data_IF_818157287344
#
_entry.id   IF_818157287344
#
_cell.length_a   1.000
_cell.length_b   1.000
_cell.length_c   1.000
_cell.angle_alpha   90.00
_cell.angle_beta   90.00
_cell.angle_gamma   90.00
#
_symmetry.space_group_name_H-M   'P 1'
#
loop_
_entity.id
_entity.type
_entity.pdbx_description
1 polymer ?
#
# COMPACT_ATOMS: atom_id res chain seq x y z
N UNK A 1 -18.40 9.97 20.14
CA UNK A 1 -19.35 9.92 18.98
C UNK A 1 -18.65 10.22 18.01
N UNK A 2 -18.41 11.53 17.46
CA UNK A 2 -17.91 12.50 16.81
C UNK A 2 -16.42 11.96 16.26
N UNK A 3 -15.63 11.89 17.37
CA UNK A 3 -13.99 11.55 17.23
C UNK A 3 -13.92 10.25 16.82
N UNK A 4 -14.87 9.22 17.08
CA UNK A 4 -14.89 7.75 16.76
C UNK A 4 -15.34 7.34 14.87
N UNK A 5 -16.24 8.44 14.74
CA UNK A 5 -16.67 8.58 13.41
C UNK A 5 -15.57 9.19 12.64
N UNK A 6 -14.50 10.44 13.21
CA UNK A 6 -13.35 10.79 12.32
C UNK A 6 -12.40 10.07 12.23
N UNK A 7 -11.78 9.02 13.03
CA UNK A 7 -11.11 8.40 13.31
C UNK A 7 -11.14 6.89 12.89
N UNK A 8 -12.59 6.23 12.80
CA UNK A 8 -12.77 5.36 11.49
C UNK A 8 -12.67 5.67 10.18
N UNK A 9 -13.08 6.86 9.82
CA UNK A 9 -12.90 7.48 8.41
C UNK A 9 -10.92 7.29 7.76
N UNK A 10 -10.47 7.88 9.23
CA UNK A 10 -8.92 8.24 8.91
C UNK A 10 -8.64 6.64 8.78
N UNK A 11 -8.92 5.83 9.59
CA UNK A 11 -8.28 4.49 9.59
C UNK A 11 -8.96 3.68 7.95
N UNK A 12 -10.07 3.69 7.81
CA UNK A 12 -10.58 3.44 6.42
C UNK A 12 -9.63 4.03 4.96
N UNK A 13 -9.78 5.52 5.61
CA UNK A 13 -9.11 5.99 4.40
C UNK A 13 -7.54 5.78 3.91
N UNK A 14 -6.47 5.17 4.86
CA UNK A 14 -5.03 4.81 5.02
C UNK A 14 -5.28 3.46 4.49
N UNK A 15 -6.38 2.97 5.20
CA UNK A 15 -6.01 1.41 4.46
C UNK A 15 -6.22 1.07 2.89
N UNK A 16 -7.31 2.40 2.52
CA UNK A 16 -7.74 2.11 1.25
C UNK A 16 -6.31 2.69 0.48
N UNK A 17 -5.94 4.05 0.31
CA UNK A 17 -4.28 4.00 -0.45
C UNK A 17 -3.59 3.35 -0.23
N UNK A 18 -2.97 2.86 1.60
CA UNK A 18 -1.82 2.08 1.37
C UNK A 18 -2.24 0.67 0.31
N UNK A 19 -3.27 -0.05 0.37
CA UNK A 19 -3.97 -1.37 -0.05
C UNK A 19 -3.63 -0.77 -1.68
N UNK A 20 -4.51 0.39 -2.61
CA UNK A 20 -4.15 0.63 -3.68
C UNK A 20 -3.15 0.74 -3.82
N UNK A 21 -1.62 1.70 -3.35
CA UNK A 21 -0.15 1.49 -3.38
C UNK A 21 0.67 0.28 -3.41
N UNK A 22 0.29 -0.70 -2.49
CA UNK A 22 0.55 -1.90 -2.50
C UNK A 22 -0.19 -2.36 -3.75
N UNK A 23 -1.17 -3.12 -4.25
CA UNK A 23 -1.47 -3.55 -5.07
C UNK A 23 -0.61 -2.76 -7.00
N UNK A 24 -0.29 -1.56 -6.96
CA UNK A 24 0.32 -0.66 -7.68
C UNK A 24 1.33 -1.13 -8.15
N UNK A 25 2.22 -1.64 -6.46
CA UNK A 25 3.64 -1.60 -6.71
C UNK A 25 3.74 -3.68 -6.96
N UNK A 26 3.00 -4.32 -6.16
CA UNK A 26 2.91 -5.76 -6.72
C UNK A 26 2.55 -6.16 -8.21
N UNK A 27 1.67 -5.31 -9.35
CA UNK A 27 1.79 -5.33 -10.45
C UNK A 27 3.47 -4.61 -11.06
N UNK A 28 4.00 -3.80 -11.01
CA UNK A 28 5.22 -3.46 -11.16
C UNK A 28 6.38 -4.21 -10.97
N UNK A 29 6.37 -4.87 -9.71
CA UNK A 29 7.58 -5.92 -9.39
C UNK A 29 6.04 -7.07 -9.60
N UNK A 30 6.06 -7.70 -10.61
CA UNK A 30 4.82 -8.94 -10.75
C UNK A 30 6.17 -9.86 -10.63
N UNK A 31 7.53 -10.19 -10.87
CA UNK A 31 8.34 -11.77 -10.51
C UNK A 31 8.75 -11.48 -8.96
N UNK A 32 8.73 -10.74 -8.41
CA UNK A 32 8.90 -10.77 -6.96
C UNK A 32 7.39 -11.14 -6.38
N UNK A 33 6.29 -10.53 -6.54
CA UNK A 33 5.27 -10.92 -6.20
C UNK A 33 5.02 -12.09 -6.38
N UNK A 34 5.18 -12.64 -7.44
CA UNK A 34 5.11 -14.28 -7.91
C UNK A 34 5.80 -15.07 -6.98
N UNK A 35 7.05 -14.84 -7.11
CA UNK A 35 8.38 -15.59 -5.92
C UNK A 35 7.77 -15.73 -4.68
N UNK A 36 6.90 -14.32 -3.93
CA UNK A 36 6.87 -14.81 -2.58
C UNK A 36 5.36 -15.20 -2.66
N UNK A 37 4.46 -15.63 -3.05
CA UNK A 37 3.63 -16.44 -3.31
C UNK A 37 3.86 -17.84 -3.46
N UNK A 38 4.57 -18.04 -3.86
CA UNK A 38 5.21 -19.42 -4.43
C UNK A 38 6.64 -19.64 -3.80
N UNK A 39 6.76 -18.77 -2.64
CA UNK A 39 7.97 -19.57 -1.61
C UNK A 39 9.14 -19.70 -2.51
N UNK A 40 9.83 -18.90 -3.50
CA UNK A 40 10.76 -18.49 -4.09
C UNK A 40 11.54 -17.69 -4.23
N UNK A 41 13.06 -17.78 -4.99
CA UNK A 41 13.48 -16.71 -4.94
C UNK A 41 13.74 -15.75 -6.76
N UNK A 42 13.98 -14.97 -6.75
CA UNK A 42 13.89 -14.38 -8.02
C UNK A 42 15.74 -14.08 -8.06
N UNK A 43 16.46 -14.47 -9.17
CA UNK A 43 17.54 -14.12 -10.02
C UNK A 43 17.53 -13.27 -10.89
N UNK A 44 17.69 -12.40 -11.00
CA UNK A 44 17.89 -11.36 -12.33
C UNK A 44 19.03 -12.03 -12.82
N UNK A 45 19.35 -12.17 -14.57
CA UNK A 45 19.75 -12.60 -15.13
C UNK A 45 19.95 -11.17 -16.40
N UNK A 46 20.86 -10.35 -16.59
CA UNK A 46 20.87 -9.68 -17.67
C UNK A 46 21.99 -9.82 -19.06
N UNK A 47 21.29 -10.57 -20.11
CA UNK A 47 21.73 -10.87 -21.06
C UNK A 47 22.04 -9.66 -22.23
N UNK A 48 22.64 -10.21 -23.32
CA UNK A 48 22.96 -9.14 -24.81
C UNK A 48 22.46 -9.88 -25.37
N UNK A 49 21.20 -9.13 -26.26
CA UNK A 49 20.84 -9.93 -27.54
C UNK A 49 21.87 -9.10 -28.50
N UNK A 50 21.43 -9.78 -29.83
CA UNK A 50 22.26 -8.99 -30.77
C UNK A 50 21.30 -7.74 -31.46
N UNK A 51 22.42 -6.42 -31.86
CA UNK A 51 21.36 -5.90 -32.93
C UNK A 51 20.84 -6.73 -34.22
N UNK A 52 21.54 -7.55 -34.86
CA UNK A 52 20.78 -8.08 -35.73
C UNK A 52 19.60 -8.76 -35.70
N UNK A 53 18.68 -8.44 -36.41
CA UNK A 53 17.61 -9.11 -36.35
C UNK A 53 17.37 -10.85 -36.26
N UNK A 54 17.83 -11.35 -37.41
CA UNK A 54 17.94 -12.91 -37.84
C UNK A 54 18.64 -13.55 -36.45
N UNK A 55 20.00 -13.15 -35.90
CA UNK A 55 20.76 -13.52 -34.44
C UNK A 55 19.56 -13.24 -33.41
N UNK A 56 19.05 -12.25 -33.24
CA UNK A 56 18.55 -11.92 -32.40
C UNK A 56 17.51 -12.64 -31.83
N UNK A 57 17.02 -13.40 -32.98
CA UNK A 57 15.36 -14.18 -33.11
C UNK A 57 15.80 -15.40 -32.69
N UNK A 58 16.94 -15.84 -33.34
CA UNK A 58 17.78 -17.42 -32.00
C UNK A 58 18.18 -17.47 -30.96
N UNK A 59 18.93 -16.23 -30.96
CA UNK A 59 19.12 -15.90 -29.46
C UNK A 59 18.00 -15.93 -28.60
N UNK A 60 16.67 -14.99 -28.98
CA UNK A 60 15.68 -15.33 -28.24
C UNK A 60 15.24 -16.66 -27.78
N UNK A 61 14.96 -17.47 -29.57
CA UNK A 61 14.06 -18.60 -29.55
C UNK A 61 14.90 -19.79 -28.58
N UNK A 62 16.30 -19.30 -28.03
CA UNK A 62 16.96 -20.21 -27.62
C UNK A 62 16.52 -20.14 -25.98
N UNK A 63 16.63 -18.90 -25.92
CA UNK A 63 15.83 -18.80 -24.06
C UNK A 63 14.41 -19.06 -24.08
N UNK A 64 14.01 -18.94 -25.01
CA UNK A 64 12.49 -19.23 -24.82
C UNK A 64 12.13 -21.33 -24.83
N UNK A 65 13.16 -21.51 -25.61
CA UNK A 65 13.34 -22.95 -25.47
C UNK A 65 14.00 -23.66 -24.25
N UNK A 66 14.80 -23.18 -23.97
CA UNK A 66 15.05 -23.48 -22.26
C UNK A 66 13.92 -23.16 -21.30
N UNK A 67 13.44 -22.20 -21.25
CA UNK A 67 11.93 -21.91 -20.65
C UNK A 67 10.79 -22.88 -20.55
N UNK A 68 10.63 -23.72 -21.56
CA UNK A 68 9.89 -24.41 -22.14
C UNK A 68 10.36 -26.19 -21.62
N UNK A 69 11.59 -26.37 -21.85
CA UNK A 69 12.29 -27.09 -21.66
C UNK A 69 12.56 -27.26 -20.44
N UNK A 70 12.77 -26.48 -19.57
CA UNK A 70 12.95 -26.61 -18.10
C UNK A 70 11.80 -26.10 -16.83
N UNK A 71 10.69 -25.67 -17.72
CA UNK A 71 9.41 -24.65 -16.52
C UNK A 71 10.00 -24.19 -15.92
N UNK A 72 11.43 -22.64 -16.15
CA UNK A 72 11.23 -22.07 -15.37
C UNK A 72 10.54 -20.86 -15.41
N UNK A 73 9.61 -20.37 -14.63
CA UNK A 73 8.87 -19.10 -14.62
C UNK A 73 10.32 -18.04 -14.92
N UNK A 74 9.17 -16.97 -15.99
CA UNK A 74 10.50 -15.74 -16.19
C UNK A 74 9.78 -14.41 -16.72
N UNK A 75 10.26 -13.38 -16.42
CA UNK A 75 9.73 -12.30 -16.62
C UNK A 75 10.10 -11.55 -16.50
N UNK A 76 10.33 -10.58 -18.27
CA UNK A 76 11.50 -9.81 -18.75
C UNK A 76 10.20 -8.09 -18.70
N UNK A 77 10.62 -7.26 -18.98
CA UNK A 77 10.08 -5.59 -18.97
C UNK A 77 10.17 -5.03 -20.39
N UNK A 78 9.44 -4.38 -21.09
CA UNK A 78 9.72 -2.97 -22.06
C UNK A 78 9.29 -2.12 -21.60
N UNK A 79 10.06 -0.92 -21.02
CA UNK A 79 9.36 0.16 -20.88
C UNK A 79 9.74 0.83 -22.42
N UNK A 80 8.49 1.59 -22.68
CA UNK A 80 8.20 2.49 -24.22
C UNK A 80 7.00 3.32 -23.70
N UNK A 81 7.52 4.91 -23.46
CA UNK A 81 6.63 5.98 -23.09
C UNK A 81 6.37 5.90 -21.90
N UNK A 82 4.86 5.88 -21.83
CA UNK A 82 3.79 5.84 -20.50
C UNK A 82 3.32 4.32 -20.47
N UNK A 83 4.08 3.31 -21.13
CA UNK A 83 3.79 2.40 -21.36
C UNK A 83 4.67 1.00 -20.81
N UNK A 84 4.10 0.54 -19.53
CA UNK A 84 5.54 -0.79 -19.30
C UNK A 84 4.89 -1.89 -19.80
N UNK A 85 5.59 -2.53 -20.63
CA UNK A 85 4.55 -3.94 -20.78
C UNK A 85 5.97 -5.01 -20.39
N UNK A 86 5.01 -5.87 -19.60
CA UNK A 86 6.25 -7.24 -18.98
C UNK A 86 5.34 -8.62 -19.57
N UNK A 87 6.24 -9.60 -20.38
CA UNK A 87 6.37 -10.33 -20.99
C UNK A 87 6.66 -11.05 -20.05
N UNK A 88 6.08 -12.39 -19.95
CA UNK A 88 5.71 -13.62 -19.22
C UNK A 88 5.90 -15.13 -19.66
N UNK A 89 6.92 -15.84 -18.81
CA UNK A 89 6.60 -16.88 -19.33
C UNK A 89 6.32 -17.61 -17.85
N UNK A 90 4.84 -18.69 -17.78
CA UNK A 90 4.23 -19.33 -16.83
C UNK A 90 4.38 -20.52 -17.41
N UNK A 91 4.82 -21.80 -16.60
CA UNK A 91 4.42 -22.83 -16.69
C UNK A 91 2.59 -23.42 -16.16
N UNK A 92 2.29 -24.77 -16.98
CA UNK A 92 0.76 -24.25 -16.99
C UNK A 92 -0.01 -24.55 -15.53
N UNK A 93 0.88 -24.97 -14.58
CA UNK A 93 0.45 -25.60 -12.87
C UNK A 93 0.44 -23.93 -12.21
N UNK A 94 1.04 -23.00 -13.19
CA UNK A 94 1.10 -21.67 -12.34
C UNK A 94 0.38 -20.52 -12.83
N UNK A 95 -0.38 -19.59 -11.85
CA UNK A 95 -1.10 -18.59 -11.97
C UNK A 95 -0.49 -17.13 -11.77
N UNK A 96 -1.03 -16.06 -12.33
CA UNK A 96 -0.28 -15.11 -11.97
C UNK A 96 -1.12 -14.50 -10.38
N UNK A 97 -0.61 -13.75 -9.52
CA UNK A 97 -1.22 -13.64 -8.41
C UNK A 97 -2.00 -11.78 -8.63
N UNK A 98 -2.46 -11.65 -9.89
CA UNK A 98 -3.38 -10.98 -10.22
C UNK A 98 -4.47 -11.08 -10.46
N UNK A 99 -5.75 -10.18 -9.88
CA UNK A 99 -7.27 -10.54 -10.94
C UNK A 99 -7.19 -9.57 -11.79
N UNK A 100 -8.52 -10.02 -12.74
CA UNK A 100 -8.87 -9.21 -13.41
C UNK A 100 -10.56 -9.10 -13.46
N UNK A 101 -10.91 -8.11 -14.02
CA UNK A 101 -12.35 -7.64 -13.54
C UNK A 101 -13.29 -8.66 -14.07
N UNK A 102 -13.06 -9.10 -15.87
CA UNK A 102 -13.75 -9.88 -16.87
C UNK A 102 -13.35 -11.42 -16.03
N UNK A 103 -12.63 -11.70 -15.04
CA UNK A 103 -12.05 -13.13 -14.33
C UNK A 103 -11.71 -13.56 -15.39
N UNK A 104 -10.75 -13.39 -16.48
CA UNK A 104 -10.13 -13.97 -17.10
C UNK A 104 -8.21 -14.12 -17.20
N UNK A 105 -7.84 -14.96 -17.52
CA UNK A 105 -6.61 -15.64 -17.37
C UNK A 105 -6.09 -15.39 -18.61
N UNK A 106 -4.65 -14.87 -19.00
CA UNK A 106 -3.96 -15.61 -20.61
C UNK A 106 -3.18 -17.15 -19.88
N UNK A 107 -3.57 -17.97 -20.97
CA UNK A 107 -2.37 -18.75 -20.81
C UNK A 107 -1.21 -18.90 -21.38
N UNK A 108 0.07 -18.06 -20.58
CA UNK A 108 1.22 -18.02 -20.68
C UNK A 108 1.87 -19.14 -21.70
N UNK A 109 1.82 -20.26 -21.67
CA UNK A 109 1.72 -21.85 -22.46
C UNK A 109 1.88 -21.36 -23.96
N UNK A 110 0.76 -20.85 -24.51
CA UNK A 110 0.49 -20.69 -25.87
C UNK A 110 0.52 -19.39 -26.30
N UNK A 111 0.94 -19.41 -27.60
CA UNK A 111 1.54 -18.00 -28.83
C UNK A 111 0.31 -17.22 -28.59
N UNK A 112 -0.35 -16.42 -27.70
CA UNK A 112 -1.31 -15.52 -28.06
C UNK A 112 -1.23 -13.77 -28.08
N UNK A 113 -2.28 -12.92 -29.14
CA UNK A 113 -1.82 -11.91 -29.09
C UNK A 113 -2.86 -11.06 -27.78
N UNK A 114 -3.51 -11.86 -27.15
CA UNK A 114 -3.98 -11.72 -25.88
C UNK A 114 -2.86 -11.11 -24.62
N UNK A 115 -3.57 -9.71 -24.36
CA UNK A 115 -2.71 -9.41 -23.22
C UNK A 115 -3.84 -8.53 -21.86
N UNK A 116 -2.99 -8.23 -20.84
CA UNK A 116 -3.44 -7.72 -20.11
C UNK A 116 -3.19 -6.25 -19.52
N UNK A 117 -3.96 -5.09 -19.53
CA UNK A 117 -3.96 -4.14 -19.06
C UNK A 117 -4.20 -3.29 -18.16
N UNK A 118 -3.74 -2.45 -17.23
CA UNK A 118 -4.30 -1.73 -16.50
C UNK A 118 -5.21 0.00 -16.71
N UNK A 119 -4.82 -0.47 -17.99
CA UNK A 119 -5.95 1.03 -18.44
C UNK A 119 -7.29 0.63 -18.97
N UNK A 120 -8.35 1.54 -18.27
CA UNK A 120 -9.85 1.25 -19.05
C UNK A 120 -9.74 1.65 -20.45
N UNK A 121 -8.97 2.75 -20.92
CA UNK A 121 -9.30 3.22 -22.23
C UNK A 121 -8.55 2.26 -23.23
N UNK A 122 -7.71 1.41 -22.79
CA UNK A 122 -7.10 0.12 -23.59
C UNK A 122 -8.39 -0.34 -24.51
N UNK A 123 -9.29 -0.19 -25.69
CA UNK A 123 -9.88 -0.96 -26.27
C UNK A 123 -9.52 -2.30 -26.68
N UNK A 124 -8.57 -2.22 -26.67
CA UNK A 124 -7.58 -3.74 -28.13
C UNK A 124 -7.41 -4.87 -26.70
N UNK A 125 -7.73 -4.57 -25.30
CA UNK A 125 -6.53 -5.32 -23.94
C UNK A 125 -8.00 -6.47 -24.34
N UNK A 126 -7.84 -7.60 -23.57
CA UNK A 126 -8.06 -8.80 -23.47
C UNK A 126 -8.93 -9.02 -22.16
N UNK A 127 -8.28 -8.54 -21.21
CA UNK A 127 -9.14 -8.06 -19.88
C UNK A 127 -8.36 -6.80 -19.23
N UNK A 128 -9.14 -6.47 -18.20
CA UNK A 128 -8.61 -5.06 -17.50
C UNK A 128 -8.11 -5.65 -16.31
N UNK A 129 -6.55 -5.29 -15.45
CA UNK A 129 -5.88 -5.57 -14.34
C UNK A 129 -6.87 -4.81 -13.03
N UNK A 130 -7.72 -5.71 -12.31
CA UNK A 130 -8.31 -5.01 -11.02
C UNK A 130 -7.56 -4.89 -10.05
N UNK A 131 -8.20 -3.27 -9.63
CA UNK A 131 -7.38 -2.38 -8.48
C UNK A 131 -8.79 -1.86 -7.49
N UNK A 132 -8.00 -2.31 -6.46
CA UNK A 132 -9.15 -1.20 -5.62
C UNK A 132 -9.69 0.10 -5.65
N UNK A 133 -8.45 0.78 -6.31
CA UNK A 133 -8.45 2.53 -6.63
C UNK A 133 -8.76 2.50 -8.49
N UNK A 134 -10.00 2.41 -9.13
CA UNK A 134 -9.69 2.21 -10.17
C UNK A 134 -9.36 3.72 -10.84
N UNK A 135 -9.56 4.96 -10.31
CA UNK A 135 -9.13 6.32 -10.57
C UNK A 135 -7.80 6.76 -10.39
N UNK A 136 -7.46 6.09 -9.55
CA UNK A 136 -5.76 6.61 -9.00
C UNK A 136 -4.67 5.95 -10.11
N UNK A 137 -5.53 4.92 -10.87
CA UNK A 137 -4.20 4.37 -11.80
C UNK A 137 -5.20 4.87 -13.30
N UNK A 138 -5.77 5.96 -13.59
CA UNK A 138 -6.51 6.46 -14.49
C UNK A 138 -5.54 7.26 -15.48
N UNK A 139 -4.73 8.09 -14.86
CA UNK A 139 -4.51 9.22 -15.55
C UNK A 139 -2.89 9.80 -15.41
N UNK A 140 -2.50 8.92 -14.35
CA UNK A 140 -0.82 9.93 -14.09
C UNK A 140 -0.04 8.46 -13.90
N UNK A 141 -0.56 7.38 -13.57
CA UNK A 141 0.41 6.37 -13.65
C UNK A 141 0.76 5.37 -14.96
N UNK A 142 1.71 4.83 -15.55
CA UNK A 142 2.02 3.82 -16.82
C UNK A 142 0.88 2.83 -16.41
N UNK A 143 0.39 2.97 -18.41
CA UNK A 143 0.00 2.12 -18.38
C UNK A 143 0.77 0.10 -18.35
N UNK A 144 0.44 -0.42 -17.80
CA UNK A 144 0.96 -1.71 -17.53
C UNK A 144 0.09 -2.39 -18.60
N UNK A 145 1.38 -2.87 -19.29
CA UNK A 145 0.75 -4.65 -19.50
C UNK A 145 1.37 -5.91 -19.62
N UNK A 146 0.51 -6.78 -19.35
CA UNK A 146 1.36 -7.74 -19.32
C UNK A 146 1.08 -9.28 -20.80
N UNK A 147 1.70 -9.65 -21.46
CA UNK A 147 1.94 -10.19 -22.59
C UNK A 147 2.53 -11.49 -22.31
N UNK A 148 2.36 -12.51 -23.21
CA UNK A 148 3.27 -13.45 -23.24
C UNK A 148 4.39 -13.55 -23.85
N UNK A 149 5.40 -14.26 -23.08
CA UNK A 149 6.97 -13.86 -23.22
C UNK A 149 6.95 -14.42 -25.13
N UNK A 150 6.35 -14.95 -25.61
CA UNK A 150 6.61 -14.81 -27.12
C UNK A 150 6.80 -13.54 -27.88
N UNK A 151 5.73 -13.04 -27.03
CA UNK A 151 5.55 -11.82 -27.82
C UNK A 151 6.43 -10.41 -27.58
N UNK A 152 7.46 -10.77 -27.02
CA UNK A 152 8.27 -9.55 -26.81
C UNK A 152 9.55 -9.50 -27.86
N UNK A 153 9.78 -9.59 -28.95
CA UNK A 153 10.28 -9.52 -30.03
C UNK A 153 9.64 -8.60 -30.93
N UNK A 154 8.10 -8.82 -30.96
CA UNK A 154 7.24 -7.74 -31.57
C UNK A 154 7.55 -6.55 -31.16
N UNK A 155 7.52 -6.49 -29.82
CA UNK A 155 8.02 -4.92 -29.02
C UNK A 155 9.00 -3.96 -28.57
N UNK A 156 10.01 -5.39 -29.53
CA UNK A 156 11.72 -4.42 -29.20
C UNK A 156 11.93 -3.36 -29.37
N UNK A 157 12.43 -2.49 -28.84
CA UNK A 157 12.85 -0.93 -28.57
C UNK A 157 14.15 -0.60 -28.91
N UNK A 158 14.34 -1.50 -30.08
CA UNK A 158 16.05 -1.49 -29.85
C UNK A 158 17.45 -1.40 -28.61
N UNK A 159 16.55 -1.70 -27.51
CA UNK A 159 17.54 -2.33 -26.36
C UNK A 159 18.33 -3.39 -26.90
N UNK A 160 19.37 -3.61 -26.54
CA UNK A 160 20.31 -5.01 -26.43
C UNK A 160 19.97 -5.72 -24.91
N UNK A 161 20.07 -4.94 -24.36
CA UNK A 161 19.95 -6.00 -22.96
C UNK A 161 18.79 -6.28 -22.56
N UNK A 162 18.96 -7.40 -22.05
CA UNK A 162 17.69 -8.63 -22.18
C UNK A 162 17.68 -8.79 -20.67
N UNK A 163 17.06 -8.23 -19.69
CA UNK A 163 17.00 -8.04 -18.52
C UNK A 163 15.70 -9.52 -18.26
N UNK A 164 15.84 -10.52 -17.49
CA UNK A 164 15.51 -11.77 -17.68
C UNK A 164 15.34 -11.96 -15.93
N UNK A 165 13.90 -12.05 -15.33
CA UNK A 165 14.13 -12.38 -13.78
C UNK A 165 13.35 -13.61 -13.73
N UNK A 166 13.88 -14.28 -13.62
CA UNK A 166 14.05 -16.05 -13.73
C UNK A 166 13.26 -16.17 -12.05
N UNK A 167 12.25 -16.88 -11.37
CA UNK A 167 12.16 -17.35 -10.55
C UNK A 167 12.49 -19.01 -10.17
N UNK A 168 12.42 -19.30 -9.47
CA UNK A 168 13.27 -20.82 -8.94
C UNK A 168 13.39 -20.47 -7.36
N UNK A 169 13.76 -22.20 -6.90
CA UNK A 169 13.78 -22.69 -5.63
C UNK A 169 15.02 -22.85 -5.38
N UNK A 170 15.87 -22.65 -6.10
CA UNK A 170 17.39 -23.07 -6.36
C UNK A 170 17.97 -21.82 -7.42
N UNK A 171 18.86 -21.18 -7.22
CA UNK A 171 19.69 -20.33 -7.81
C UNK A 171 20.49 -21.14 -8.61
N UNK A 172 21.51 -22.25 -7.94
CA UNK A 172 22.47 -23.12 -8.22
C UNK A 172 21.99 -23.83 -8.84
N UNK A 173 20.73 -24.70 -9.15
CA UNK A 173 19.79 -25.35 -10.12
C UNK A 173 19.55 -24.24 -11.68
N UNK A 174 19.09 -23.50 -11.23
CA UNK A 174 18.97 -22.71 -12.76
C UNK A 174 20.20 -22.39 -13.26
N UNK A 175 21.75 -21.92 -12.45
CA UNK A 175 22.74 -21.47 -13.06
C UNK A 175 23.37 -22.63 -13.90
N UNK A 176 23.15 -23.79 -13.24
CA UNK A 176 23.78 -25.13 -14.06
C UNK A 176 23.02 -25.25 -15.00
N UNK A 177 21.75 -25.56 -14.96
CA UNK A 177 20.67 -25.75 -16.82
C UNK A 177 21.47 -24.55 -17.44
N UNK A 178 21.37 -23.53 -17.06
CA UNK A 178 22.05 -22.30 -17.95
C UNK A 178 23.12 -22.71 -18.94
N UNK A 179 24.49 -23.00 -17.62
CA UNK A 179 25.13 -23.01 -18.18
C UNK A 179 25.45 -24.52 -19.46
N UNK A 180 24.72 -25.77 -18.83
CA UNK A 180 24.73 -27.12 -19.62
C UNK A 180 24.24 -26.56 -21.08
N UNK A 181 23.07 -25.63 -21.06
CA UNK A 181 22.54 -25.46 -22.48
C UNK A 181 23.35 -24.30 -23.34
N UNK A 182 24.45 -23.90 -22.44
CA UNK A 182 25.37 -23.07 -22.57
C UNK A 182 24.67 -21.01 -23.15
N UNK A 183 24.02 -21.44 -23.04
CA UNK A 183 23.34 -19.80 -23.31
C UNK A 183 23.90 -18.87 -22.16
N UNK A 184 24.83 -18.57 -20.95
CA UNK A 184 25.25 -18.08 -19.96
C UNK A 184 26.92 -17.95 -21.74
N UNK A 185 27.09 -19.08 -21.79
CA UNK A 185 28.43 -18.70 -23.26
C UNK A 185 28.47 -18.14 -24.04
N UNK A 186 27.17 -18.04 -24.42
CA UNK A 186 27.08 -17.87 -25.92
C UNK A 186 26.12 -16.45 -25.85
N UNK A 187 25.42 -15.87 -25.01
CA UNK A 187 24.94 -14.63 -24.49
C UNK A 187 25.76 -13.78 -23.92
N UNK A 188 26.54 -12.63 -23.92
CA UNK A 188 27.48 -12.40 -22.89
C UNK A 188 26.32 -11.66 -21.86
N UNK A 189 27.00 -12.10 -20.52
CA UNK A 189 26.12 -11.34 -19.26
C UNK A 189 26.97 -10.50 -18.45
N UNK A 190 25.82 -9.46 -18.88
CA UNK A 190 26.26 -8.37 -18.05
C UNK A 190 26.05 -7.93 -16.48
N UNK A 191 27.20 -7.80 -15.66
CA UNK A 191 27.37 -7.53 -14.08
C UNK A 191 27.49 -8.89 -13.42
N UNK A 192 27.11 -8.92 -12.60
CA UNK A 192 27.07 -10.20 -11.30
C UNK A 192 26.00 -10.65 -11.28
N UNK A 193 25.80 -11.72 -11.32
CA UNK A 193 24.39 -12.30 -10.82
C UNK A 193 24.35 -12.51 -9.76
N UNK A 194 22.96 -11.63 -9.43
CA UNK A 194 23.00 -11.64 -7.76
C UNK A 194 21.71 -12.06 -7.60
N UNK A 195 21.34 -12.20 -6.41
CA UNK A 195 20.01 -12.20 -5.48
C UNK A 195 19.61 -10.98 -5.24
N UNK A 196 18.38 -10.49 -5.75
CA UNK A 196 17.92 -9.46 -4.95
C UNK A 196 17.13 -9.30 -4.10
N UNK A 197 16.60 -9.43 -3.04
CA UNK A 197 15.80 -8.83 -1.48
C UNK A 197 15.23 -7.89 -2.24
N UNK A 198 14.16 -7.51 -3.09
CA UNK A 198 13.04 -6.69 -3.58
C UNK A 198 11.84 -7.06 -2.48
N UNK A 199 12.08 -6.41 -1.34
CA UNK A 199 10.55 -6.49 -0.52
C UNK A 199 9.25 -5.92 -1.38
N UNK A 200 8.03 -7.18 -1.83
CA UNK A 200 6.96 -6.60 -1.91
C UNK A 200 6.35 -5.44 -0.67
N UNK A 201 5.69 -4.20 -1.05
CA UNK A 201 4.82 -3.62 0.00
C UNK A 201 4.15 -3.91 1.01
N UNK A 202 4.94 -4.48 2.04
CA UNK A 202 4.32 -4.52 3.36
C UNK A 202 3.18 -3.80 3.60
N UNK A 203 2.01 -4.00 4.14
CA UNK A 203 1.23 -2.93 4.82
C UNK A 203 1.67 -2.64 5.98
N UNK A 204 2.02 -1.80 6.43
CA UNK A 204 2.66 -0.98 7.82
C UNK A 204 1.50 -0.91 8.50
N UNK A 205 1.11 -2.02 9.56
CA UNK A 205 0.24 -1.55 10.70
C UNK A 205 0.85 -1.11 12.03
N UNK A 206 1.91 0.05 11.83
CA UNK A 206 2.63 0.99 12.58
C UNK A 206 1.58 2.25 13.00
N UNK A 207 1.30 2.74 12.01
CA UNK A 207 0.10 3.66 11.88
C UNK A 207 -1.08 3.38 12.75
N UNK A 208 -2.00 2.14 12.01
CA UNK A 208 -3.21 1.78 12.58
C UNK A 208 -3.22 1.44 14.22
N UNK A 209 -2.12 0.82 14.75
CA UNK A 209 -1.46 0.85 15.93
C UNK A 209 -1.61 1.91 16.83
N UNK A 210 -1.19 3.24 16.36
CA UNK A 210 -0.41 4.35 16.75
C UNK A 210 -2.05 5.31 16.76
N UNK A 211 -2.91 5.52 15.74
CA UNK A 211 -4.18 6.14 15.74
C UNK A 211 -5.05 5.51 16.99
N UNK A 212 -5.20 4.17 16.67
CA UNK A 212 -6.04 3.09 17.64
C UNK A 212 -5.34 3.31 19.01
N UNK A 213 -4.67 3.69 19.46
CA UNK A 213 -4.16 3.94 21.27
C UNK A 213 -4.55 5.67 21.27
N UNK A 214 -4.27 6.68 20.14
CA UNK A 214 -4.62 7.74 20.20
C UNK A 214 -6.34 7.78 20.71
N UNK A 215 -6.87 7.09 19.87
CA UNK A 215 -8.62 7.22 20.15
C UNK A 215 -8.82 6.69 21.12
N UNK A 216 -7.63 5.59 21.82
CA UNK A 216 -8.46 4.74 22.76
C UNK A 216 -7.70 6.05 24.20
N UNK A 217 -7.04 6.75 24.45
CA UNK A 217 -6.67 7.48 25.09
C UNK A 217 -7.44 8.75 25.19
N UNK A 218 -7.86 9.18 24.34
CA UNK A 218 -8.82 10.29 24.03
C UNK A 218 -10.38 10.16 24.67
N UNK A 219 -10.74 8.57 24.07
CA UNK A 219 -12.12 7.49 24.82
C UNK A 219 -11.77 7.90 26.33
N UNK A 220 -10.62 7.18 26.88
CA UNK A 220 -10.34 7.62 28.28
C UNK A 220 -10.42 8.75 28.96
N UNK A 221 -10.54 9.41 28.45
CA UNK A 221 -9.88 11.01 29.25
C UNK A 221 -11.43 11.46 29.17
N UNK A 222 -12.05 11.41 28.05
CA UNK A 222 -13.22 11.51 27.80
C UNK A 222 -14.43 10.65 29.25
N UNK A 223 -14.16 9.58 29.61
CA UNK A 223 -14.96 8.67 30.16
C UNK A 223 -14.65 8.90 31.32
N UNK A 224 -13.41 9.31 32.01
CA UNK A 224 -12.46 9.85 33.17
C UNK A 224 -13.10 10.83 33.25
N UNK A 225 -13.06 12.38 32.83
CA UNK A 225 -13.95 13.34 33.13
C UNK A 225 -15.62 13.28 33.18
N UNK A 226 -16.38 12.09 32.63
CA UNK A 226 -17.63 11.87 32.46
C UNK A 226 -17.92 11.38 33.93
N UNK A 227 -16.94 10.24 34.58
CA UNK A 227 -17.13 9.71 35.77
C UNK A 227 -17.11 10.72 37.10
N UNK A 228 -15.73 11.86 36.62
CA UNK A 228 -15.37 13.06 37.63
C UNK A 228 -16.56 13.69 37.75
N UNK A 229 -17.49 14.16 36.79
CA UNK A 229 -18.55 14.65 37.13
C UNK A 229 -20.14 14.19 37.44
N UNK A 230 -20.28 12.61 36.86
CA UNK A 230 -21.01 11.55 37.76
C UNK A 230 -20.86 11.34 38.35
N UNK A 231 -19.94 11.54 39.77
CA UNK A 231 -19.63 10.69 41.17
C UNK A 231 -20.83 10.96 42.56
N UNK A 232 -21.32 12.36 42.30
CA UNK A 232 -22.41 12.27 42.98
C UNK A 232 -23.74 11.50 42.74
N UNK A 233 -23.65 11.13 41.57
CA UNK A 233 -24.71 9.99 41.13
C UNK A 233 -24.36 8.60 41.68
N UNK A 234 -23.44 8.40 40.87
CA UNK A 234 -22.60 7.17 41.36
C UNK A 234 -22.55 7.20 42.62
N UNK A 235 -22.45 7.75 43.79
CA UNK A 235 -22.52 7.44 45.51
C UNK A 235 -23.73 7.60 45.90
N UNK A 236 -25.00 8.57 45.40
CA UNK A 236 -26.13 8.17 45.60
C UNK A 236 -26.85 6.88 45.35
N UNK A 237 -26.23 6.31 43.89
CA UNK A 237 -26.80 4.87 43.77
C UNK A 237 -26.04 4.04 44.61
N UNK A 238 -24.86 4.41 45.47
CA UNK A 238 -24.26 2.77 46.03
C UNK A 238 -24.98 3.07 47.49
N UNK A 239 -25.74 4.43 48.26
CA UNK A 239 -26.03 4.69 49.10
C UNK A 239 -27.01 3.82 49.44
N UNK A 240 -28.20 3.90 48.05
CA UNK A 240 -29.30 2.83 47.54
C UNK A 240 -28.97 1.91 47.49
N UNK A 241 -28.08 1.42 48.04
CA UNK A 241 -27.99 -0.46 47.69
C UNK A 241 -27.48 -1.00 46.23
N UNK A 242 -27.12 0.05 45.06
CA UNK A 242 -26.82 -0.19 43.50
C UNK A 242 -25.71 -0.77 43.56
N UNK A 243 -24.91 -2.20 43.03
CA UNK A 243 -23.82 -2.70 42.94
C UNK A 243 -23.12 -1.73 41.62
N UNK A 244 -21.87 -1.76 41.93
CA UNK A 244 -21.06 -0.62 41.16
C UNK A 244 -21.06 -1.35 39.57
N UNK A 245 -21.07 -2.83 39.07
CA UNK A 245 -21.61 -3.24 38.12
C UNK A 245 -22.58 -2.70 37.41
N UNK A 246 -23.59 -2.87 38.16
CA UNK A 246 -25.02 -2.18 37.66
C UNK A 246 -24.95 -0.66 37.77
N UNK A 247 -24.49 0.56 38.57
CA UNK A 247 -24.44 1.50 38.30
C UNK A 247 -23.27 1.52 36.96
N UNK A 248 -21.92 0.99 36.09
CA UNK A 248 -21.68 0.73 35.31
C UNK A 248 -21.91 0.72 34.26
N UNK A 249 -22.95 -0.93 34.26
CA UNK A 249 -23.91 -0.81 32.59
C UNK A 249 -24.77 0.64 32.72
N UNK A 250 -25.39 0.77 33.34
CA UNK A 250 -26.40 2.02 33.31
C UNK A 250 -26.04 3.50 32.79
N UNK A 251 -24.61 3.30 33.27
CA UNK A 251 -23.94 4.73 33.17
C UNK A 251 -23.32 4.81 31.37
N UNK A 252 -22.71 3.65 31.50
CA UNK A 252 -21.56 3.81 29.96
C UNK A 252 -21.91 2.25 28.95
N UNK A 253 -22.95 2.04 29.62
CA UNK A 253 -23.31 0.51 28.72
C UNK A 253 -23.50 0.70 27.05
N UNK A 254 -24.59 1.87 27.04
CA UNK A 254 -24.81 2.68 26.00
C UNK A 254 -23.80 3.31 25.11
N UNK A 255 -23.17 3.88 25.42
CA UNK A 255 -21.68 4.64 25.15
C UNK A 255 -20.70 3.43 24.30
N UNK A 256 -21.04 2.26 25.25
CA UNK A 256 -19.72 1.49 24.66
C UNK A 256 -20.75 1.21 22.70
N UNK A 257 -21.85 0.52 23.25
CA UNK A 257 -22.09 -0.34 22.36
C UNK A 257 -22.55 0.68 21.11
N UNK A 258 -23.05 1.87 21.38
CA UNK A 258 -22.95 2.92 20.25
C UNK A 258 -21.71 3.01 19.86
N UNK A 259 -20.36 3.41 20.51
CA UNK A 259 -19.05 3.71 19.92
C UNK A 259 -18.78 2.55 18.94
N UNK A 260 -19.06 1.35 18.77
CA UNK A 260 -18.76 -0.19 18.49
C UNK A 260 -19.87 -0.18 16.96
N UNK A 261 -21.02 0.66 17.40
CA UNK A 261 -22.22 0.25 16.47
C UNK A 261 -21.52 1.62 15.44
N UNK A 262 -21.11 2.71 15.68
CA UNK A 262 -20.67 3.59 15.15
C UNK A 262 -19.13 3.38 14.29
N UNK A 263 -18.05 3.02 14.81
CA UNK A 263 -17.44 2.14 14.26
C UNK A 263 -17.49 1.96 13.15
N UNK A 264 -18.26 0.45 13.09
CA UNK A 264 -18.41 -0.69 12.36
C UNK A 264 -19.43 -0.23 11.56
N UNK A 265 -20.44 1.02 11.60
CA UNK A 265 -21.29 1.81 10.03
C UNK A 265 -20.47 2.65 9.71
N UNK A 266 -19.28 3.47 10.05
CA UNK A 266 -18.58 4.18 9.63
C UNK A 266 -17.83 3.41 7.91
N UNK A 267 -16.94 2.60 8.65
CA UNK A 267 -16.49 1.30 7.49
C UNK A 267 -17.16 0.95 6.75
N UNK A 268 -18.63 0.58 7.30
CA UNK A 268 -19.77 -0.40 5.95
C UNK A 268 -20.20 0.97 5.26
N UNK A 269 -20.12 1.78 5.67
CA UNK A 269 -20.79 3.11 4.68
C UNK A 269 -19.40 3.47 3.51
N UNK A 270 -18.15 4.16 3.79
CA UNK A 270 -17.21 4.18 3.28
C UNK A 270 -16.64 3.15 2.48
N UNK A 271 -16.83 1.66 2.90
CA UNK A 271 -16.39 0.66 1.56
C UNK A 271 -17.57 0.86 0.61
N UNK A 272 -19.02 1.14 1.13
CA UNK A 272 -19.98 1.22 0.32
C UNK A 272 -19.88 2.19 -1.16
N UNK A 273 -19.53 3.66 -0.27
CA UNK A 273 -19.46 4.48 -1.35
C UNK A 273 -18.12 4.83 -1.86
N UNK A 274 -16.83 4.18 -1.31
CA UNK A 274 -15.70 4.26 -2.70
C UNK A 274 -15.38 3.11 -2.84
N UNK A 275 -15.62 1.66 -2.77
CA UNK A 275 -15.30 0.46 -3.02
C UNK A 275 -16.79 -0.34 -4.08
N UNK A 276 -17.46 0.64 -3.32
CA UNK A 276 -19.01 -0.14 -4.12
C UNK A 276 -19.31 -1.08 -4.03
N UNK A 277 -18.46 -2.18 -4.69
CA UNK A 277 -18.62 -3.33 -4.94
C UNK A 277 -17.71 -4.37 -4.10
N UNK A 278 -18.47 -5.60 -3.93
CA UNK A 278 -17.59 -6.98 -3.37
C UNK A 278 -16.59 -7.48 -4.40
N UNK A 279 -14.93 -7.13 -4.62
CA UNK A 279 -14.34 -8.04 -5.57
C UNK A 279 -13.40 -8.33 -5.25
N UNK A 280 -12.01 -9.71 -5.07
CA UNK A 280 -11.96 -10.72 -4.73
C UNK A 280 -10.30 -9.28 -4.52
N UNK A 281 -10.33 -8.67 -5.25
CA UNK A 281 -9.15 -7.16 -4.83
C UNK A 281 -9.49 -6.53 -3.29
N UNK A 282 -10.76 -6.46 -2.76
CA UNK A 282 -11.24 -5.92 -1.76
C UNK A 282 -10.91 -6.66 -0.61
N UNK A 283 -10.63 -8.03 -0.96
CA UNK A 283 -10.76 -9.37 0.48
C UNK A 283 -9.95 -8.78 1.50
N UNK A 284 -8.38 -8.35 0.84
CA UNK A 284 -7.52 -7.80 1.80
C UNK A 284 -7.85 -6.59 2.65
N UNK A 285 -8.79 -5.60 2.17
CA UNK A 285 -9.22 -4.48 2.77
C UNK A 285 -10.14 -4.91 4.16
N UNK A 286 -10.69 -5.66 3.60
CA UNK A 286 -11.97 -6.04 4.16
C UNK A 286 -11.34 -6.95 5.89
N UNK A 287 -10.14 -7.52 5.27
CA UNK A 287 -9.59 -8.24 6.66
C UNK A 287 -8.67 -7.30 7.14
N UNK A 288 -8.41 -6.03 6.83
CA UNK A 288 -7.55 -5.34 7.53
C UNK A 288 -8.98 -4.58 7.89
N UNK A 289 -9.91 -4.21 7.79
CA UNK A 289 -11.30 -2.84 8.76
C UNK A 289 -11.72 -4.23 9.71
N UNK A 290 -11.78 -5.35 9.29
CA UNK A 290 -12.24 -6.06 10.44
C UNK A 290 -11.25 -6.35 11.93
N UNK A 291 -9.75 -6.50 11.03
CA UNK A 291 -8.81 -6.59 12.47
C UNK A 291 -8.59 -5.11 13.07
N UNK A 292 -9.28 -3.90 11.95
CA UNK A 292 -9.45 -2.99 13.10
C UNK A 292 -10.21 -2.53 13.98
N UNK A 293 -11.33 -3.31 13.43
CA UNK A 293 -12.76 -3.17 14.70
C UNK A 293 -12.44 -4.19 15.54
N UNK A 294 -11.54 -5.29 15.57
CA UNK A 294 -11.87 -6.43 16.84
C UNK A 294 -10.43 -5.26 17.60
N UNK A 295 -9.56 -5.05 17.42
CA UNK A 295 -8.64 -3.95 17.72
C UNK A 295 -9.26 -3.01 18.92
N UNK A 296 -10.18 -2.43 18.22
CA UNK A 296 -10.84 -0.91 18.99
C UNK A 296 -11.91 -1.48 19.78
N UNK A 297 -12.55 -2.43 19.62
CA UNK A 297 -13.18 -3.41 20.59
C UNK A 297 -12.40 -3.80 21.43
N UNK A 298 -10.99 -4.45 21.69
CA UNK A 298 -10.17 -4.54 22.85
C UNK A 298 -9.67 -3.24 23.55
N UNK A 299 -9.44 -2.32 22.77
CA UNK A 299 -9.23 -0.77 23.58
C UNK A 299 -10.13 -0.58 24.29
N UNK A 300 -11.58 -0.59 23.87
CA UNK A 300 -12.36 -0.06 24.58
C UNK A 300 -12.71 -1.34 26.44
N UNK A 301 -12.36 -2.31 25.47
CA UNK A 301 -12.83 -3.10 26.94
C UNK A 301 -11.38 -2.60 28.00
N UNK A 302 -10.06 -2.71 27.47
CA UNK A 302 -9.14 -2.38 28.49
C UNK A 302 -10.15 -1.12 29.17
N UNK A 303 -10.21 0.28 28.33
CA UNK A 303 -10.49 1.36 29.08
C UNK A 303 -11.99 1.37 29.89
N UNK A 304 -13.23 0.34 29.50
CA UNK A 304 -14.08 0.14 29.98
C UNK A 304 -13.52 -0.64 31.42
N UNK A 305 -12.71 -1.25 31.75
CA UNK A 305 -11.94 -2.02 33.06
C UNK A 305 -11.82 -0.90 34.06
N UNK A 306 -10.51 -0.05 33.20
CA UNK A 306 -10.36 1.20 34.52
C UNK A 306 -11.26 2.06 34.49
N UNK A 307 -12.68 2.31 34.27
CA UNK A 307 -13.04 3.30 34.67
C UNK A 307 -14.28 2.25 35.49
N UNK A 308 -14.41 1.02 34.96
CA UNK A 308 -15.18 0.08 36.24
C UNK A 308 -14.07 0.32 37.69
N UNK A 309 -12.82 0.21 37.28
CA UNK A 309 -12.17 0.02 39.16
C UNK A 309 -11.90 1.36 39.41
N UNK A 310 -12.28 2.14 39.02
CA UNK A 310 -12.47 3.54 39.32
C UNK A 310 -13.92 4.19 39.95
N UNK A 311 -14.80 3.76 39.47
CA UNK A 311 -16.13 3.36 40.21
C UNK A 311 -16.03 2.71 40.79
N UNK A 312 -15.92 1.74 41.36
CA UNK A 312 -15.44 0.75 42.07
C UNK A 312 -15.10 1.61 43.48
N UNK A 313 -13.67 2.49 43.10
CA UNK A 313 -13.05 2.68 44.47
C UNK A 313 -13.68 4.16 45.27
N UNK A 314 -14.91 4.61 44.83
CA UNK A 314 -15.78 6.10 44.98
C UNK A 314 -16.79 5.06 46.08
N UNK A 315 -16.42 5.81 47.03
CA UNK A 315 -16.62 4.79 48.76
C UNK A 315 -17.07 6.09 49.38
N UNK A 316 -16.10 7.20 49.65
CA UNK A 316 -16.08 8.04 50.97
C UNK A 316 -16.67 9.70 50.58
N UNK A 317 -17.37 9.92 51.66
CA UNK A 317 -18.26 11.25 51.92
C UNK A 317 -17.38 12.37 51.41
N UNK A 318 -15.90 12.31 51.28
CA UNK A 318 -14.87 13.03 51.72
C UNK A 318 -14.76 13.53 49.91
N UNK A 319 -15.07 12.62 48.98
CA UNK A 319 -15.26 13.18 47.34
C UNK A 319 -16.29 13.78 47.22
N UNK A 320 -17.16 14.46 48.28
CA UNK A 320 -18.13 15.50 47.87
C UNK A 320 -17.62 17.15 48.20
N UNK A 321 -16.48 17.17 48.93
CA UNK A 321 -15.47 18.74 48.63
C UNK A 321 -15.42 19.33 47.44
N UNK A 322 -15.84 20.56 47.36
CA UNK A 322 -15.95 20.88 45.49
C UNK A 322 -14.94 21.60 45.09
N UNK A 323 -13.91 21.83 45.91
CA UNK A 323 -12.66 22.58 45.45
C UNK A 323 -11.61 21.69 44.94
N UNK A 324 -11.34 20.80 45.56
CA UNK A 324 -10.17 19.94 44.81
C UNK A 324 -10.41 19.21 43.53
N UNK A 325 -11.68 18.77 43.17
CA UNK A 325 -12.03 18.43 42.19
C UNK A 325 -12.22 19.00 41.31
N UNK A 326 -12.33 20.58 40.76
CA UNK A 326 -12.14 21.48 39.79
C UNK A 326 -11.42 21.70 39.55
N UNK A 327 -10.16 21.82 39.88
CA UNK A 327 -8.90 21.48 39.38
C UNK A 327 -8.79 20.12 38.55
N UNK A 328 -8.74 19.17 39.48
CA UNK A 328 -9.09 17.63 38.39
C UNK A 328 -9.64 17.79 37.52
N UNK A 329 -10.49 18.13 37.25
CA UNK A 329 -11.40 18.49 35.88
C UNK A 329 -11.28 19.59 35.40
N UNK A 330 -10.78 20.34 35.41
CA UNK A 330 -9.89 21.15 34.67
C UNK A 330 -8.87 21.01 34.22
N UNK A 331 -7.62 20.42 34.75
CA UNK A 331 -6.42 19.58 33.97
C UNK A 331 -6.88 18.25 33.38
N UNK A 332 -7.94 17.58 33.28
CA UNK A 332 -8.54 16.53 32.31
C UNK A 332 -8.92 17.71 31.45
N UNK A 333 -9.65 18.58 31.07
CA UNK A 333 -9.79 19.15 30.43
C UNK A 333 -9.08 19.76 29.31
N UNK A 334 -7.93 20.74 29.72
CA UNK A 334 -6.62 21.10 29.24
C UNK A 334 -6.27 19.97 28.69
N UNK A 335 -6.09 18.13 28.89
CA UNK A 335 -5.34 17.14 28.37
C UNK A 335 -6.03 16.71 27.04
N UNK A 336 -7.68 16.83 27.39
CA UNK A 336 -8.73 16.40 26.52
C UNK A 336 -7.87 17.46 25.20
N UNK A 337 -7.55 19.03 25.22
CA UNK A 337 -7.50 19.56 24.33
C UNK A 337 -6.50 19.64 23.57
N UNK A 338 -5.43 19.39 24.48
CA UNK A 338 -3.84 19.15 23.83
C UNK A 338 -3.97 17.61 23.47
N UNK A 339 -4.91 16.64 23.93
CA UNK A 339 -4.39 15.53 23.13
C UNK A 339 -5.20 15.40 21.91
N UNK A 340 -6.41 16.39 21.93
CA UNK A 340 -6.91 16.72 20.45
C UNK A 340 -6.07 17.42 19.26
N UNK A 341 -5.72 18.52 20.06
CA UNK A 341 -4.24 18.98 19.28
C UNK A 341 -3.23 17.81 18.54
N UNK A 342 -3.09 16.99 19.51
CA UNK A 342 -1.75 15.90 18.67
C UNK A 342 -2.30 15.40 18.25
N UNK A 343 -3.25 14.88 18.00
CA UNK A 343 -4.09 14.18 16.67
C UNK A 343 -4.34 14.62 15.31
N UNK A 344 -4.28 16.27 15.61
CA UNK A 344 -4.13 17.06 14.38
C UNK A 344 -2.89 17.19 14.20
N UNK A 345 -1.62 16.81 14.68
CA UNK A 345 0.08 16.84 14.48
C UNK A 345 0.43 16.27 12.96
N UNK A 346 -0.01 14.70 13.01
CA UNK A 346 0.32 14.33 12.10
C UNK A 346 -0.74 14.45 10.54
N UNK A 347 -2.04 14.85 11.04
CA UNK A 347 -2.94 15.67 9.91
C UNK A 347 -2.20 16.78 9.49
N UNK A 348 -1.63 17.83 10.14
CA UNK A 348 -0.79 18.78 9.65
C UNK A 348 0.14 18.50 8.66
N UNK A 349 1.05 17.50 9.48
CA UNK A 349 2.51 17.19 8.72
C UNK A 349 1.87 16.80 7.45
N UNK A 350 1.10 15.71 7.48
CA UNK A 350 0.37 15.34 6.05
C UNK A 350 -0.07 16.15 4.99
N UNK A 351 -0.50 16.98 5.45
CA UNK A 351 -0.79 18.35 4.72
C UNK A 351 0.15 19.36 4.19
N UNK A 352 1.35 19.36 4.86
CA UNK A 352 2.68 20.13 4.72
C UNK A 352 2.98 18.88 3.55
N UNK A 353 3.08 18.13 3.60
CA UNK A 353 3.79 17.27 2.36
C UNK A 353 2.56 17.37 1.30
N UNK A 354 1.82 17.19 1.55
CA UNK A 354 0.55 17.25 0.47
C UNK A 354 0.59 18.55 -0.45
N UNK A 355 1.17 19.92 0.13
CA UNK A 355 0.99 20.98 -0.32
C UNK A 355 2.92 20.74 -0.69
N UNK A 356 3.37 20.04 -0.33
CA UNK A 356 4.90 20.60 -1.04
C UNK A 356 4.52 19.71 -2.90
N UNK A 357 4.10 18.66 -2.26
CA UNK A 357 3.96 17.37 -3.40
C UNK A 357 3.14 17.85 -4.27
N UNK A 358 2.18 19.37 -4.27
CA UNK A 358 1.11 20.15 -4.91
C UNK A 358 1.87 20.57 -5.87
N UNK A 359 2.81 21.58 -5.01
CA UNK A 359 3.69 22.83 -5.21
C UNK A 359 4.63 21.81 -6.67
N UNK A 360 5.66 20.89 -5.81
CA UNK A 360 6.05 20.34 -6.94
C UNK A 360 5.73 19.83 -8.00
N UNK A 361 3.98 18.79 -8.41
CA UNK A 361 3.72 19.04 -9.36
C UNK A 361 3.22 20.41 -10.32
N UNK A 362 2.70 21.85 -9.37
CA UNK A 362 2.75 22.89 -10.27
C UNK A 362 4.09 23.10 -10.90
N UNK A 363 5.24 23.28 -9.93
CA UNK A 363 6.41 23.66 -10.81
C UNK A 363 6.78 22.56 -11.53
N UNK A 364 6.49 21.10 -11.92
CA UNK A 364 7.17 20.45 -12.36
C UNK A 364 6.07 20.59 -14.07
N UNK A 365 5.15 20.81 -13.95
CA UNK A 365 3.82 21.10 -15.19
C UNK A 365 4.14 22.20 -15.49
N UNK A 366 4.48 23.51 -15.10
CA UNK A 366 4.48 24.98 -15.28
C UNK A 366 6.24 24.54 -16.36
N UNK A 367 7.17 24.33 -15.77
CA UNK A 367 8.14 24.06 -16.25
C UNK A 367 8.83 23.26 -17.07
N UNK A 368 7.54 22.21 -17.00
CA UNK A 368 8.29 21.19 -18.35
C UNK A 368 8.91 20.78 -19.15
N UNK A 369 8.86 22.26 -20.35
CA UNK A 369 9.57 22.24 -21.84
C UNK A 369 10.73 22.96 -21.00
N UNK A 370 11.00 23.62 -20.23
CA UNK A 370 12.16 23.67 -19.81
C UNK A 370 12.87 22.49 -19.38
N UNK A 371 12.46 22.02 -18.43
CA UNK A 371 12.67 20.78 -17.90
C UNK A 371 13.06 19.69 -19.04
N UNK A 372 12.13 19.56 -20.12
CA UNK A 372 12.23 18.46 -21.05
C UNK A 372 13.67 19.03 -21.94
N UNK A 373 13.90 20.31 -22.13
CA UNK A 373 15.25 21.11 -22.52
C UNK A 373 16.42 20.46 -22.17
N UNK A 374 16.22 20.72 -20.45
CA UNK A 374 17.57 20.89 -20.16
C UNK A 374 17.93 19.12 -20.02
N UNK A 375 16.81 18.21 -19.94
CA UNK A 375 17.04 16.59 -20.40
C UNK A 375 17.60 16.50 -21.48
N UNK A 376 17.65 17.06 -22.81
CA UNK A 376 17.87 16.76 -24.29
C UNK A 376 19.23 17.55 -24.26
N UNK A 377 19.57 18.82 -23.26
CA UNK A 377 21.04 19.17 -23.45
C UNK A 377 21.80 18.89 -22.89
N UNK A 378 22.01 18.08 -21.52
CA UNK A 378 22.82 17.14 -21.20
C UNK A 378 22.75 15.90 -21.47
N UNK A 379 22.10 15.19 -22.15
CA UNK A 379 22.80 13.93 -22.45
C UNK A 379 22.03 12.91 -21.97
N UNK A 380 21.74 13.51 -20.76
CA UNK A 380 21.26 12.51 -19.62
C UNK A 380 20.06 11.30 -20.06
N UNK A 381 20.27 10.20 -20.23
CA UNK A 381 19.70 9.01 -20.70
C UNK A 381 19.05 8.92 -19.34
N UNK A 382 18.30 9.12 -18.60
CA UNK A 382 17.41 8.71 -17.34
C UNK A 382 16.53 7.96 -17.26
N UNK A 383 16.75 6.52 -17.10
CA UNK A 383 16.32 5.25 -16.66
C UNK A 383 15.13 5.59 -15.46
N UNK A 384 14.46 5.94 -15.31
CA UNK A 384 13.64 6.40 -14.43
C UNK A 384 13.23 6.17 -12.99
N UNK A 385 14.17 4.99 -12.85
CA UNK A 385 14.50 4.11 -11.41
C UNK A 385 15.70 4.28 -11.28
N UNK A 386 16.82 5.16 -11.36
CA UNK A 386 18.07 4.73 -10.64
C UNK A 386 17.91 5.50 -9.05
N UNK A 387 18.46 5.47 -8.23
CA UNK A 387 18.60 6.06 -7.10
C UNK A 387 18.90 7.24 -7.29
N UNK A 388 19.90 7.88 -8.18
CA UNK A 388 19.88 9.14 -8.67
C UNK A 388 19.10 10.37 -9.37
N UNK A 389 17.14 9.48 -9.98
CA UNK A 389 16.71 10.33 -10.16
C UNK A 389 16.09 10.93 -8.98
N UNK A 390 15.69 10.73 -7.55
CA UNK A 390 15.46 11.81 -6.42
C UNK A 390 16.59 12.11 -6.15
N UNK A 391 17.72 12.20 -6.13
CA UNK A 391 18.85 13.22 -5.78
C UNK A 391 19.26 14.06 -7.20
N UNK A 392 19.28 13.96 -8.21
CA UNK A 392 18.96 14.83 -9.62
C UNK A 392 18.06 15.35 -9.40
N UNK A 393 16.73 14.92 -9.25
CA UNK A 393 15.28 15.73 -9.38
C UNK A 393 15.62 16.76 -8.12
N UNK A 394 16.07 16.33 -7.23
CA UNK A 394 16.29 17.40 -5.73
C UNK A 394 17.17 18.74 -6.10
N UNK A 395 18.38 18.07 -6.99
CA UNK A 395 19.95 18.90 -6.93
C UNK A 395 19.15 19.94 -8.42
N UNK A 396 17.86 19.73 -9.43
CA UNK A 396 17.53 20.23 -10.01
C UNK A 396 16.34 21.27 -9.91
N UNK A 397 15.98 21.34 -8.89
CA UNK A 397 14.97 22.10 -8.03
C UNK A 397 15.61 22.63 -7.35
N UNK A 398 16.37 22.39 -6.36
CA UNK A 398 17.30 23.62 -5.99
C UNK A 398 17.77 24.10 -6.94
N UNK A 399 18.17 24.39 -7.98
CA UNK A 399 19.02 24.98 -8.55
C UNK A 399 17.96 25.90 -9.77
N UNK A 400 16.85 25.75 -9.97
CA UNK A 400 16.07 26.40 -10.79
C UNK A 400 15.42 27.12 -9.95
N UNK A 401 15.31 27.02 -8.69
CA UNK A 401 14.88 28.10 -7.05
C UNK A 401 16.23 29.28 -7.37
N UNK A 402 17.24 28.76 -7.61
CA UNK A 402 18.26 29.65 -7.44
C UNK A 402 18.36 30.69 -8.77
N UNK A 403 17.50 30.07 -9.60
CA UNK A 403 17.43 31.05 -11.54
C UNK A 403 16.24 30.95 -11.67
N UNK A 404 15.18 31.88 -11.61
CA UNK A 404 14.17 31.82 -12.10
C UNK A 404 14.02 32.66 -13.68
N UNK A 405 15.07 32.97 -14.12
CA UNK A 405 15.11 33.39 -14.73
C UNK A 405 16.25 32.79 -16.09
N UNK A 406 15.75 31.58 -16.83
CA UNK A 406 16.90 31.67 -17.98
C UNK A 406 15.53 30.92 -18.53
#
# INVERSE_FOLDING_TARGET
MVLVIFISSIIFYDSYVNLSQKQYNDVINLSYKFAQESDMEVVPIDLQLSEDKQERTKQFNQVYSFLQEHSYPCFVGIVSKNIKTEYVYLPKQNKLPIYTEENKAIDFTKNSDHYLSSSYKDKNRYATIDFIDQDYHSEYNNVHRIKTFANYLEDWNGNTLFPLYFVTNSKQDLLKDLEDTKILSELKVDGDITTSDFSTGVIDYSFLKRILMYLAIAVLLCLLSDALTSRKEVFIRKMQGATSWFIYKRLYGKFYLLSILMFVLTQALLYLLVVQNYRPVTHELIQYLLQSALLFVLCLIVVGFIIYVLLSQIQSIVILKKSQFRWISMTLFILKCVFLISIFIPLSTSFKYTSQVVQDGYYLNKYKETYNNYLRLEGVNINMFSLGYQDAMSQLNEKIREYPYI
#
